data_IF_435472788559
#
_entry.id   IF_435472788559
#
_cell.length_a   1.000
_cell.length_b   1.000
_cell.length_c   1.000
_cell.angle_alpha   90.00
_cell.angle_beta   90.00
_cell.angle_gamma   90.00
#
_symmetry.space_group_name_H-M   'P 1'
#
loop_
_entity.id
_entity.type
_entity.pdbx_description
1 polymer ?
#
# COMPACT_ATOMS: atom_id res chain seq x y z
N UNK A 1 -10.54 -0.41 -5.24
CA UNK A 1 -9.68 -1.54 -5.56
C UNK A 1 -10.75 -2.73 -4.41
N UNK A 2 -10.65 -3.86 -5.13
CA UNK A 2 -11.40 -5.19 -5.36
C UNK A 2 -10.75 -6.24 -5.15
N UNK A 3 -10.97 -7.60 -4.69
CA UNK A 3 -10.74 -8.85 -4.76
C UNK A 3 -11.63 -9.13 -5.53
N UNK A 4 -11.13 -9.90 -6.64
CA UNK A 4 -11.76 -10.76 -7.63
C UNK A 4 -10.56 -12.02 -7.98
N UNK A 5 -11.46 -12.87 -8.72
CA UNK A 5 -11.32 -14.28 -8.81
C UNK A 5 -9.54 -14.25 -9.63
N UNK A 6 -9.20 -12.85 -10.08
CA UNK A 6 -7.90 -12.88 -10.66
C UNK A 6 -6.68 -12.22 -9.64
N UNK A 7 -7.42 -12.03 -8.31
CA UNK A 7 -6.71 -11.24 -7.57
C UNK A 7 -7.15 -9.76 -6.98
N UNK A 8 -5.87 -9.22 -6.48
CA UNK A 8 -6.58 -7.36 -6.49
C UNK A 8 -6.47 -6.67 -7.87
N UNK A 9 -7.81 -6.20 -7.91
CA UNK A 9 -7.99 -5.20 -8.82
C UNK A 9 -7.86 -3.83 -8.41
N UNK A 10 -6.63 -3.13 -8.68
CA UNK A 10 -6.36 -1.87 -8.92
C UNK A 10 -6.94 -1.02 -9.81
N UNK A 11 -7.39 0.15 -10.10
CA UNK A 11 -8.01 1.19 -11.20
C UNK A 11 -6.51 1.73 -11.02
N UNK A 12 -6.00 2.12 -12.55
CA UNK A 12 -4.56 2.58 -12.74
C UNK A 12 -4.69 4.24 -12.28
N UNK A 13 -6.04 5.03 -11.61
CA UNK A 13 -5.80 6.53 -11.16
C UNK A 13 -6.10 6.23 -9.69
N UNK A 14 -6.38 4.91 -8.98
CA UNK A 14 -5.97 4.44 -7.43
C UNK A 14 -4.71 4.17 -7.31
N UNK A 15 -4.60 3.85 -8.71
CA UNK A 15 -2.97 3.01 -7.98
C UNK A 15 -1.75 4.46 -8.00
N UNK A 16 -1.92 5.26 -9.06
CA UNK A 16 -1.74 6.32 -8.83
C UNK A 16 -1.49 7.25 -7.70
N UNK A 17 -2.46 7.73 -7.43
CA UNK A 17 -2.93 8.29 -6.02
C UNK A 17 -2.58 7.77 -4.72
N UNK A 18 -1.85 5.76 -4.83
CA UNK A 18 -1.20 5.43 -3.72
C UNK A 18 -0.40 5.48 -3.66
N UNK A 19 0.61 5.97 -4.90
CA UNK A 19 1.74 6.15 -5.23
C UNK A 19 2.13 7.49 -4.51
N UNK A 20 1.59 8.55 -4.88
CA UNK A 20 1.51 9.96 -4.65
C UNK A 20 1.52 10.03 -3.08
N UNK A 21 0.72 8.95 -2.60
CA UNK A 21 0.32 9.32 -0.97
C UNK A 21 1.50 8.60 -0.48
N UNK A 22 2.08 7.56 -1.04
CA UNK A 22 3.18 6.87 -0.50
C UNK A 22 4.90 8.13 -0.53
N UNK A 23 4.49 8.34 -1.08
CA UNK A 23 6.09 9.46 -1.41
C UNK A 23 5.75 10.49 -0.75
N UNK A 24 4.31 11.09 -0.49
CA UNK A 24 4.25 12.13 0.68
C UNK A 24 4.63 12.21 1.90
N UNK A 25 3.79 10.29 2.05
CA UNK A 25 4.42 9.72 3.44
C UNK A 25 5.99 9.47 3.61
N UNK A 26 6.98 9.33 2.95
CA UNK A 26 8.06 8.77 2.76
C UNK A 26 9.04 10.44 3.05
N UNK A 27 8.05 11.56 2.55
CA UNK A 27 8.97 12.62 2.68
C UNK A 27 8.28 13.38 4.08
N UNK A 28 7.46 13.27 4.08
CA UNK A 28 6.98 14.23 5.34
C UNK A 28 6.73 13.39 6.81
N UNK A 29 6.61 11.69 6.57
CA UNK A 29 6.76 11.08 8.10
C UNK A 29 7.98 10.25 7.66
N UNK A 30 8.28 9.30 9.12
CA UNK A 30 9.06 8.08 8.93
C UNK A 30 9.15 7.00 8.27
N UNK A 31 8.56 7.08 6.66
CA UNK A 31 8.18 5.85 5.97
C UNK A 31 8.87 5.29 5.33
N UNK A 32 9.26 4.14 4.34
CA UNK A 32 9.89 3.78 3.52
C UNK A 32 9.63 4.43 2.28
N UNK A 33 9.82 4.74 1.34
CA UNK A 33 9.94 5.22 -0.05
C UNK A 33 9.59 3.79 -1.36
N UNK A 34 9.08 2.87 -0.54
CA UNK A 34 9.02 1.74 -1.32
C UNK A 34 7.23 1.15 -0.56
N UNK A 35 6.74 0.26 -1.35
CA UNK A 35 5.63 -0.11 -0.93
C UNK A 35 5.90 -1.53 -1.50
N UNK A 36 5.24 -2.56 -0.51
CA UNK A 36 5.59 -4.03 -0.35
C UNK A 36 4.59 -4.63 -0.69
N UNK A 37 4.32 -6.01 -2.11
CA UNK A 37 3.15 -6.29 -2.03
C UNK A 37 3.33 -7.77 -1.43
N UNK A 38 2.86 -8.35 -0.65
CA UNK A 38 2.71 -9.71 -0.45
C UNK A 38 1.65 -10.13 -1.23
N UNK A 39 2.16 -11.37 -2.02
CA UNK A 39 0.81 -12.30 -2.60
C UNK A 39 0.22 -13.00 -1.49
N UNK A 40 -0.77 -14.31 -2.08
CA UNK A 40 -1.68 -15.12 -1.35
C UNK A 40 -2.96 -14.69 -2.09
N UNK A 41 -3.72 -15.02 -1.41
CA UNK A 41 -5.43 -15.12 -1.17
C UNK A 41 -6.21 -14.30 -1.74
N UNK A 42 -5.71 -13.20 -0.76
CA UNK A 42 -5.82 -11.93 -0.19
C UNK A 42 -4.45 -10.85 -0.33
N UNK A 43 -3.90 -10.50 -1.41
CA UNK A 43 -3.00 -9.92 -1.62
C UNK A 43 -2.74 -8.37 -0.85
N UNK A 44 -1.64 -8.18 -0.34
CA UNK A 44 -1.71 -6.87 0.45
C UNK A 44 -0.85 -6.12 0.19
N UNK A 45 -0.74 -4.65 0.90
CA UNK A 45 0.23 -3.48 0.20
C UNK A 45 -0.04 -2.93 1.31
N UNK A 46 1.34 -2.77 1.32
CA UNK A 46 1.92 -2.26 2.81
C UNK A 46 3.07 -1.21 2.51
N UNK A 47 3.43 -0.02 3.08
CA UNK A 47 4.18 0.33 3.25
C UNK A 47 4.98 0.49 4.61
N UNK A 48 6.16 0.42 4.79
CA UNK A 48 6.52 0.39 6.47
C UNK A 48 7.54 1.25 6.79
N UNK A 49 7.57 1.54 7.81
CA UNK A 49 8.42 2.62 8.64
C UNK A 49 10.02 2.56 8.47
N UNK A 50 10.48 3.71 8.69
CA UNK A 50 12.14 3.67 8.50
C UNK A 50 12.42 2.79 9.88
N UNK A 51 11.91 3.52 10.91
CA UNK A 51 12.25 2.81 12.17
C UNK A 51 11.47 1.88 12.37
N UNK A 52 11.94 0.58 13.69
CA UNK A 52 10.94 -0.49 13.95
C UNK A 52 9.86 -0.25 15.01
N UNK A 53 9.93 1.43 15.46
CA UNK A 53 8.99 1.36 16.31
C UNK A 53 7.61 1.71 15.50
N UNK A 54 6.96 1.99 14.57
CA UNK A 54 5.96 2.85 14.31
C UNK A 54 5.01 1.37 12.82
N UNK A 55 4.04 2.16 13.15
CA UNK A 55 3.07 0.99 12.30
C UNK A 55 2.87 1.64 10.73
N UNK A 56 2.69 0.30 10.24
CA UNK A 56 3.03 -0.09 8.63
C UNK A 56 1.59 0.15 8.10
N UNK A 57 1.63 1.38 7.23
CA UNK A 57 0.64 1.64 6.22
C UNK A 57 -0.14 0.84 5.56
N UNK A 58 -1.32 -0.15 6.11
CA UNK A 58 -2.14 -1.10 5.03
C UNK A 58 -2.90 -0.46 3.99
N UNK A 59 -2.03 0.16 2.55
CA UNK A 59 -2.94 0.24 1.71
C UNK A 59 -4.33 -0.23 0.96
N UNK A 60 -4.40 -1.67 1.66
CA UNK A 60 -5.52 -2.67 1.16
C UNK A 60 -6.74 -3.12 2.45
N UNK A 61 -6.59 -1.58 3.10
CA UNK A 61 -7.39 -1.73 4.46
C UNK A 61 -8.90 -1.48 4.39
N UNK A 62 -9.26 -0.92 3.64
CA UNK A 62 -10.32 -0.44 2.57
C UNK A 62 -10.84 -1.38 1.39
N UNK A 63 -9.99 -1.99 1.02
CA UNK A 63 -10.70 -3.08 -0.19
C UNK A 63 -11.65 -4.16 0.15
N UNK A 64 -12.78 -3.46 -1.21
CA UNK A 64 -14.35 -3.94 -1.16
C UNK A 64 -14.18 -5.21 -1.49
#
# INVERSE_FOLDING_TARGET
MRYTEYGLEIELEELRRMLDYAENRAQYDNMERRIYIKGGERPTIKQYCCYAECSPINHTYCVK
#
